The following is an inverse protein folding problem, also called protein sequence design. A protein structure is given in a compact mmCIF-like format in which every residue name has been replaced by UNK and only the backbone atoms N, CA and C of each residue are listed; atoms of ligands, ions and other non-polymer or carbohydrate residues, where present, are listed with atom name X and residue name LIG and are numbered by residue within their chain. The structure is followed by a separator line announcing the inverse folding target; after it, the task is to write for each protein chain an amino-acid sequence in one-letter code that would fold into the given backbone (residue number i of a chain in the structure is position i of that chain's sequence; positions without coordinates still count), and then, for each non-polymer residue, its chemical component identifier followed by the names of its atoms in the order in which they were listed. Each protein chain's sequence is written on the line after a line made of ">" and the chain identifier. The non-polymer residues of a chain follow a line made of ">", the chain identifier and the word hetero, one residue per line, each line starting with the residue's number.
data_IF_518545382088
#
_entry.id   IF_518545382088
#
_cell.length_a   1.000
_cell.length_b   1.000
_cell.length_c   1.000
_cell.angle_alpha   90.00
_cell.angle_beta   90.00
_cell.angle_gamma   90.00
#
_symmetry.space_group_name_H-M   'P 1'
#
loop_
_entity.id
_entity.type
_entity.pdbx_description
1 polymer ?
#
# COMPACT_ATOMS: atom_id res chain seq x y z
N UNK A 1 -25.69 65.91 -6.91
CA UNK A 1 -25.53 63.74 -6.01
C UNK A 1 -24.98 63.21 -6.53
N UNK A 2 -23.66 62.68 -6.56
CA UNK A 2 -23.00 61.65 -7.26
C UNK A 2 -22.31 60.93 -6.35
N UNK A 3 -22.74 59.88 -5.65
CA UNK A 3 -21.97 59.06 -4.92
C UNK A 3 -21.62 58.13 -5.75
N UNK A 4 -19.65 58.39 -5.60
CA UNK A 4 -18.57 57.41 -6.01
C UNK A 4 -18.38 56.01 -5.18
N UNK A 5 -18.69 54.99 -5.46
CA UNK A 5 -18.49 53.76 -4.73
C UNK A 5 -17.07 53.38 -5.08
N UNK A 6 -16.16 53.46 -3.93
CA UNK A 6 -14.59 53.19 -4.24
C UNK A 6 -14.86 51.41 -3.77
N UNK A 7 -14.53 50.59 -4.65
CA UNK A 7 -14.44 49.43 -4.05
C UNK A 7 -13.20 48.91 -3.11
N UNK A 8 -13.06 48.27 -2.11
CA UNK A 8 -12.25 47.47 -0.94
C UNK A 8 -10.95 47.26 -1.65
N UNK A 9 -10.07 47.49 -2.32
CA UNK A 9 -9.15 47.29 -2.68
C UNK A 9 -8.19 46.26 -1.70
N UNK A 10 -8.21 46.90 -0.29
CA UNK A 10 -7.51 46.22 0.44
C UNK A 10 -7.65 44.84 0.91
N UNK A 11 -8.81 44.35 0.96
CA UNK A 11 -9.20 43.01 1.09
C UNK A 11 -8.73 41.85 0.22
N UNK A 12 -8.71 42.17 -0.80
CA UNK A 12 -8.26 41.32 -2.13
C UNK A 12 -7.02 41.25 -1.96
N UNK A 13 -6.25 42.09 -1.86
CA UNK A 13 -4.32 42.35 -1.35
C UNK A 13 -3.60 41.42 -0.46
N UNK A 14 -4.96 41.69 0.61
CA UNK A 14 -4.15 40.51 1.75
C UNK A 14 -4.34 39.41 1.99
N UNK A 15 -5.30 38.71 1.45
CA UNK A 15 -5.77 37.57 0.58
C UNK A 15 -4.70 37.12 -0.21
N UNK A 16 -4.64 37.94 -1.32
CA UNK A 16 -3.39 37.44 -2.19
C UNK A 16 -1.98 37.06 -1.68
N UNK A 17 -1.36 38.25 -0.61
CA UNK A 17 0.18 38.29 0.26
C UNK A 17 -0.02 36.70 0.92
N UNK A 18 -1.47 36.58 1.77
CA UNK A 18 -1.33 35.33 2.83
C UNK A 18 -1.43 34.37 2.29
N UNK A 19 -2.04 33.93 0.63
CA UNK A 19 -2.14 32.73 -0.27
C UNK A 19 -0.43 32.43 -0.29
N UNK A 20 0.27 33.70 -1.37
CA UNK A 20 1.68 33.68 -1.64
C UNK A 20 2.42 33.01 -0.28
N UNK A 21 2.51 33.90 0.93
CA UNK A 21 3.02 33.74 1.66
C UNK A 21 2.87 31.86 2.65
N UNK A 22 2.00 31.76 2.18
CA UNK A 22 1.74 29.83 2.45
C UNK A 22 2.19 29.46 2.02
N UNK A 23 2.31 29.59 0.22
CA UNK A 23 2.65 28.63 -0.69
C UNK A 23 4.36 28.76 -0.31
N UNK A 24 4.72 30.16 -0.06
CA UNK A 24 6.61 30.17 -0.05
C UNK A 24 6.99 29.45 0.98
N UNK A 25 5.98 29.44 2.01
CA UNK A 25 6.39 27.94 3.18
C UNK A 25 5.94 26.64 2.55
N UNK A 26 5.31 26.40 2.12
CA UNK A 26 5.23 24.82 1.55
C UNK A 26 6.25 24.57 0.69
N UNK A 27 6.48 25.72 -0.30
CA UNK A 27 8.03 25.38 -0.60
C UNK A 27 9.14 25.24 -0.34
N UNK A 28 9.63 25.99 0.59
CA UNK A 28 10.51 26.17 1.38
C UNK A 28 11.04 24.38 2.56
N UNK A 29 9.45 24.27 2.90
CA UNK A 29 9.40 22.81 3.58
C UNK A 29 9.53 21.87 2.64
N UNK A 30 8.84 21.89 1.44
CA UNK A 30 9.24 20.68 0.79
C UNK A 30 10.58 20.17 -0.05
N UNK A 31 11.50 21.48 0.19
CA UNK A 31 12.93 21.67 0.11
C UNK A 31 13.54 21.00 0.85
N UNK A 32 13.12 21.41 2.09
CA UNK A 32 13.91 20.57 3.35
C UNK A 32 13.77 19.52 3.46
N UNK A 33 12.29 19.04 3.04
CA UNK A 33 11.87 17.36 3.23
C UNK A 33 12.78 16.51 1.99
N UNK A 34 12.97 17.19 0.63
CA UNK A 34 14.01 16.89 -0.19
C UNK A 34 15.09 16.31 -0.34
N UNK A 35 16.13 17.73 0.74
CA UNK A 35 16.97 17.40 1.33
C UNK A 35 17.18 16.39 2.27
N UNK A 36 16.05 15.86 3.13
CA UNK A 36 16.38 15.03 4.21
C UNK A 36 15.94 13.57 3.73
N UNK A 37 15.40 13.24 3.04
CA UNK A 37 15.08 12.34 2.19
C UNK A 37 16.20 11.67 1.25
N UNK A 38 16.55 12.22 0.29
CA UNK A 38 18.15 12.65 -0.02
C UNK A 38 19.68 11.84 0.48
N UNK A 39 19.54 12.87 2.07
CA UNK A 39 20.22 12.05 3.06
C UNK A 39 20.12 10.88 3.35
N UNK A 40 18.86 10.91 3.95
CA UNK A 40 18.25 9.27 4.21
C UNK A 40 18.43 8.40 3.04
N UNK A 41 18.21 8.38 1.63
CA UNK A 41 18.50 7.33 0.69
C UNK A 41 19.64 7.15 0.50
N UNK A 42 20.77 8.42 0.42
CA UNK A 42 22.59 8.10 0.41
C UNK A 42 22.85 7.16 1.37
N UNK A 43 22.50 7.07 2.67
CA UNK A 43 23.00 6.61 3.82
C UNK A 43 21.81 4.87 3.49
N UNK A 44 20.46 5.11 3.71
CA UNK A 44 19.79 4.02 3.39
C UNK A 44 20.88 2.77 2.37
N UNK A 45 21.06 3.53 0.79
CA UNK A 45 21.44 2.51 -0.39
C UNK A 45 23.20 2.55 -0.43
N UNK A 46 23.94 3.42 0.84
CA UNK A 46 25.39 3.58 0.72
C UNK A 46 26.08 3.91 -0.86
N UNK A 47 25.19 5.08 -1.11
CA UNK A 47 25.60 5.83 -2.18
C UNK A 47 26.83 6.99 -1.75
N UNK A 48 27.99 7.28 -1.75
CA UNK A 48 28.39 8.78 -1.59
C UNK A 48 28.31 9.79 -2.36
N UNK A 49 26.99 10.28 -2.46
CA UNK A 49 26.83 11.68 -3.41
C UNK A 49 27.21 12.89 -2.87
N UNK A 50 27.29 13.47 -2.81
CA UNK A 50 27.30 14.97 -2.66
C UNK A 50 25.92 15.85 -2.80
N UNK A 51 25.57 16.34 -1.57
CA UNK A 51 24.31 17.09 -1.44
C UNK A 51 24.20 18.22 -2.86
N UNK A 52 23.01 18.39 -3.53
CA UNK A 52 23.08 19.24 -4.55
C UNK A 52 22.38 20.49 -3.93
N UNK A 53 22.42 21.06 -4.83
CA UNK A 53 20.96 22.37 -4.77
C UNK A 53 19.72 21.99 -4.93
N UNK A 54 18.83 22.28 -4.21
CA UNK A 54 17.26 21.94 -4.66
C UNK A 54 16.44 23.20 -4.91
N UNK A 55 15.48 22.86 -6.13
CA UNK A 55 15.16 23.39 -7.21
C UNK A 55 13.88 23.15 -6.78
N UNK A 56 12.79 23.67 -6.75
CA UNK A 56 11.22 23.17 -7.30
C UNK A 56 10.39 24.42 -8.00
N UNK A 57 10.58 23.55 -9.25
CA UNK A 57 10.56 24.60 -10.63
C UNK A 57 8.41 24.09 -10.99
N UNK A 58 7.80 25.15 -11.34
CA UNK A 58 7.14 25.49 -11.66
C UNK A 58 6.42 25.49 -13.20
N UNK A 59 5.41 25.42 -14.17
CA UNK A 59 5.39 25.17 -15.22
C UNK A 59 6.47 24.21 -16.18
N UNK A 60 6.61 23.26 -15.51
CA UNK A 60 7.51 22.38 -16.15
C UNK A 60 6.58 21.01 -16.50
N UNK A 61 7.20 20.24 -17.99
CA UNK A 61 6.70 19.22 -18.25
C UNK A 61 7.38 18.16 -17.75
N UNK A 62 8.48 18.15 -17.78
CA UNK A 62 9.28 17.31 -16.85
C UNK A 62 9.24 17.03 -15.29
N UNK A 63 8.92 15.86 -14.85
CA UNK A 63 8.82 15.64 -13.35
C UNK A 63 9.93 15.86 -12.76
N UNK A 64 11.36 15.86 -13.13
CA UNK A 64 12.54 15.70 -12.31
C UNK A 64 13.64 15.88 -13.19
N UNK A 65 14.72 16.49 -13.10
CA UNK A 65 15.98 16.61 -13.73
C UNK A 65 17.18 16.77 -13.00
N UNK A 66 18.32 16.08 -13.49
CA UNK A 66 19.88 16.60 -12.76
C UNK A 66 20.83 17.14 -13.80
N UNK A 67 21.62 18.67 -13.11
CA UNK A 67 22.19 19.55 -13.79
C UNK A 67 23.69 19.57 -13.34
N UNK A 68 24.23 18.47 -14.06
CA UNK A 68 25.77 18.51 -13.87
C UNK A 68 26.46 19.58 -13.63
N UNK A 69 26.22 20.51 -14.70
CA UNK A 69 27.14 22.33 -14.97
C UNK A 69 26.43 22.92 -13.15
N UNK A 70 25.27 22.50 -12.57
CA UNK A 70 24.68 23.40 -11.76
C UNK A 70 25.08 23.03 -10.19
N UNK A 71 25.47 21.09 -10.07
CA UNK A 71 25.05 20.35 -9.03
C UNK A 71 23.63 21.25 -8.35
N UNK A 72 22.94 20.44 -9.38
CA UNK A 72 20.91 21.20 -8.99
C UNK A 72 20.34 19.98 -9.44
N UNK A 73 19.61 19.33 -8.52
CA UNK A 73 18.23 18.85 -8.78
C UNK A 73 17.29 19.40 -8.77
N UNK A 74 16.39 19.24 -9.68
CA UNK A 74 15.22 19.90 -9.49
C UNK A 74 13.99 18.79 -9.68
N UNK A 75 13.21 19.04 -9.21
CA UNK A 75 11.53 18.40 -9.17
C UNK A 75 10.39 19.47 -9.54
N UNK A 76 9.42 19.28 -10.34
CA UNK A 76 8.16 19.93 -11.00
C UNK A 76 7.50 20.09 -9.58
N UNK A 77 6.92 21.25 -9.37
CA UNK A 77 5.63 21.64 -8.43
C UNK A 77 4.39 20.38 -8.46
N UNK A 78 4.08 20.44 -9.83
CA UNK A 78 3.22 19.42 -10.06
C UNK A 78 3.15 17.79 -9.47
N UNK A 79 4.41 17.55 -9.38
CA UNK A 79 5.27 15.94 -8.99
C UNK A 79 4.64 16.18 -7.52
N UNK A 80 4.86 16.86 -6.84
CA UNK A 80 4.57 17.08 -5.44
C UNK A 80 3.39 17.21 -4.82
N UNK A 81 2.78 18.00 -5.36
CA UNK A 81 1.23 17.99 -5.43
C UNK A 81 0.17 17.17 -5.21
N UNK A 82 0.51 16.36 -6.89
CA UNK A 82 -0.55 15.81 -7.38
C UNK A 82 -0.43 13.92 -7.40
N UNK A 83 0.89 13.74 -7.19
CA UNK A 83 1.25 12.46 -6.60
C UNK A 83 2.04 12.36 -5.02
N UNK A 84 1.55 11.27 -4.93
CA UNK A 84 1.71 10.55 -3.58
C UNK A 84 3.69 10.57 -3.22
N UNK A 85 3.83 10.61 -2.15
CA UNK A 85 5.39 11.50 -1.74
C UNK A 85 6.46 10.01 -2.43
N UNK A 86 5.83 8.37 -2.91
CA UNK A 86 6.75 7.78 -3.15
C UNK A 86 6.92 7.29 -3.93
N UNK A 87 6.03 7.72 -5.13
CA UNK A 87 6.66 8.55 -6.55
C UNK A 87 7.40 9.52 -6.81
N UNK A 88 7.01 10.67 -5.68
CA UNK A 88 8.22 11.61 -5.68
C UNK A 88 9.32 11.21 -5.11
N UNK A 89 10.08 10.46 -4.58
CA UNK A 89 10.63 9.52 -4.25
C UNK A 89 11.78 8.49 -5.19
N UNK A 90 10.81 8.08 -6.28
CA UNK A 90 11.24 7.23 -7.49
C UNK A 90 11.99 8.07 -8.47
N UNK A 91 10.95 9.28 -8.78
CA UNK A 91 11.74 10.83 -9.76
C UNK A 91 13.23 10.80 -8.95
N UNK A 92 12.98 11.11 -6.99
CA UNK A 92 14.05 11.69 -6.91
C UNK A 92 15.23 10.62 -6.92
N UNK A 93 15.04 9.63 -6.80
CA UNK A 93 15.90 7.93 -6.81
C UNK A 93 16.35 8.18 -8.57
N UNK A 94 15.70 8.53 -9.24
CA UNK A 94 15.57 8.63 -10.70
C UNK A 94 17.20 9.66 -11.47
N UNK A 95 16.64 11.00 -10.67
CA UNK A 95 18.09 12.13 -10.77
C UNK A 95 18.81 11.64 -10.04
N UNK A 96 19.03 11.22 -8.77
CA UNK A 96 19.76 10.39 -8.17
C UNK A 96 21.10 9.73 -8.95
N UNK A 97 19.82 8.95 -9.98
CA UNK A 97 21.22 7.76 -10.90
C UNK A 97 22.26 8.85 -11.67
N UNK A 98 21.28 9.62 -12.32
CA UNK A 98 21.77 10.27 -13.30
C UNK A 98 23.47 11.01 -12.72
N UNK A 99 23.03 11.52 -11.26
CA UNK A 99 24.13 11.95 -10.75
C UNK A 99 25.05 11.05 -10.38
N UNK A 100 25.07 9.65 -9.59
CA UNK A 100 25.82 8.66 -9.39
C UNK A 100 26.51 8.37 -10.39
N UNK A 101 26.10 8.23 -11.95
CA UNK A 101 26.69 7.71 -12.60
C UNK A 101 28.06 8.75 -13.41
N UNK A 102 27.18 10.33 -13.11
CA UNK A 102 28.19 11.29 -13.58
C UNK A 102 29.43 11.84 -11.66
N UNK A 103 28.90 11.72 -11.13
CA UNK A 103 30.07 12.14 -9.59
C UNK A 103 30.67 10.66 -9.46
N UNK A 104 30.32 9.32 -8.98
CA UNK A 104 31.05 8.17 -8.50
C UNK A 104 31.41 7.11 -10.17
N UNK A 105 30.37 7.02 -10.52
CA UNK A 105 30.88 6.27 -11.81
C UNK A 105 31.64 6.58 -13.21
N UNK A 106 31.74 7.86 -12.85
CA UNK A 106 33.12 8.77 -13.81
C UNK A 106 32.49 8.60 -15.59
N UNK A 107 31.27 8.07 -15.85
CA UNK A 107 30.82 7.54 -16.69
C UNK A 107 29.43 8.53 -17.45
N UNK A 108 29.72 9.72 -17.32
CA UNK A 108 28.73 11.00 -17.08
C UNK A 108 28.67 11.41 -18.98
N UNK A 109 29.27 10.64 -20.07
CA UNK A 109 28.91 10.82 -20.80
C UNK A 109 28.63 9.35 -21.64
N UNK A 110 27.55 8.63 -21.03
CA UNK A 110 27.22 7.64 -21.68
C UNK A 110 25.60 8.07 -22.44
N UNK A 111 24.94 7.27 -22.83
CA UNK A 111 24.00 8.19 -23.78
C UNK A 111 23.26 7.94 -22.09
N UNK A 112 22.22 8.67 -21.88
CA UNK A 112 20.97 8.91 -20.81
C UNK A 112 20.35 7.73 -21.02
N UNK A 113 20.09 7.03 -20.07
CA UNK A 113 19.25 5.91 -19.75
C UNK A 113 20.20 4.62 -20.23
N UNK A 114 21.34 4.46 -20.55
CA UNK A 114 22.10 3.13 -20.89
C UNK A 114 22.28 2.52 -20.00
N UNK A 115 23.36 1.49 -19.80
CA UNK A 115 23.75 0.90 -19.22
C UNK A 115 24.36 1.16 -17.47
N UNK A 116 25.10 2.22 -17.74
CA UNK A 116 25.53 2.87 -16.33
C UNK A 116 24.41 3.54 -15.79
N UNK A 117 23.40 3.86 -16.40
CA UNK A 117 22.23 4.49 -15.66
C UNK A 117 21.43 3.25 -15.09
N UNK A 118 21.34 1.98 -15.99
CA UNK A 118 20.63 1.41 -15.27
C UNK A 118 21.26 0.44 -14.17
N UNK A 119 22.59 0.10 -13.96
CA UNK A 119 23.30 -0.15 -13.19
C UNK A 119 23.19 0.93 -11.77
N UNK A 120 23.45 2.25 -11.85
CA UNK A 120 23.01 3.19 -11.06
C UNK A 120 21.17 3.08 -10.56
N UNK A 121 20.27 2.75 -11.15
CA UNK A 121 19.29 2.70 -10.65
C UNK A 121 19.19 1.42 -10.06
N UNK A 122 19.83 0.18 -10.46
CA UNK A 122 19.53 -0.94 -9.21
C UNK A 122 20.16 -0.75 -7.63
N UNK A 123 21.54 0.00 -8.08
CA UNK A 123 21.75 0.13 -7.08
C UNK A 123 21.26 1.61 -5.71
N UNK A 124 20.36 2.36 -6.85
CA UNK A 124 19.71 3.06 -5.61
C UNK A 124 18.15 2.33 -5.83
N UNK A 125 17.98 1.60 -5.94
CA UNK A 125 16.40 0.82 -5.60
C UNK A 125 15.91 1.34 -6.82
N UNK A 126 15.73 2.18 -7.72
CA UNK A 126 14.43 2.69 -8.36
C UNK A 126 13.74 1.45 -9.23
N UNK A 127 12.32 2.05 -8.95
CA UNK A 127 11.44 1.12 -9.35
C UNK A 127 11.60 0.39 -11.15
N UNK A 128 11.20 -0.06 -11.25
CA UNK A 128 11.52 -0.55 -12.63
C UNK A 128 10.85 0.78 -13.59
N UNK A 129 9.55 0.83 -13.72
CA UNK A 129 8.63 1.57 -14.42
C UNK A 129 9.28 3.09 -14.52
N UNK A 130 10.32 3.39 -13.73
CA UNK A 130 10.77 5.04 -13.37
C UNK A 130 12.27 4.77 -14.14
N UNK A 131 13.04 3.79 -14.55
CA UNK A 131 14.19 3.75 -15.00
C UNK A 131 14.47 3.99 -16.30
N UNK A 132 13.32 4.88 -17.06
CA UNK A 132 13.20 5.22 -18.24
C UNK A 132 12.66 6.43 -18.66
N UNK A 133 13.13 7.74 -19.69
CA UNK A 133 12.08 8.90 -20.11
C UNK A 133 10.87 8.54 -20.74
N UNK A 134 9.91 7.85 -19.67
CA UNK A 134 8.54 8.07 -20.47
C UNK A 134 7.89 8.99 -19.86
N UNK A 135 7.07 9.28 -20.91
CA UNK A 135 6.11 11.04 -20.93
C UNK A 135 5.25 11.33 -20.05
N UNK A 136 4.67 10.05 -19.51
CA UNK A 136 3.93 10.09 -18.20
C UNK A 136 4.44 9.46 -16.69
N UNK A 137 4.55 9.92 -16.09
CA UNK A 137 4.41 9.15 -14.39
C UNK A 137 3.83 7.88 -14.13
N UNK A 138 4.58 6.57 -14.16
CA UNK A 138 3.88 5.64 -14.44
C UNK A 138 2.35 6.03 -13.10
N UNK A 139 1.83 5.27 -13.20
CA UNK A 139 0.57 5.06 -12.02
C UNK A 139 1.09 3.68 -11.73
N UNK A 140 1.20 3.71 -9.94
CA UNK A 140 2.03 2.64 -8.71
C UNK A 140 0.69 2.29 -8.52
N UNK A 141 0.43 0.96 -7.97
CA UNK A 141 -0.94 0.02 -7.56
C UNK A 141 -1.24 1.24 -6.21
N UNK A 142 -2.27 1.89 -6.51
CA UNK A 142 -3.12 2.45 -5.14
C UNK A 142 -4.22 1.88 -5.05
N UNK A 143 -3.98 2.05 -3.49
CA UNK A 143 -4.98 0.83 -2.98
C UNK A 143 -6.63 1.30 -3.32
N UNK A 144 -7.17 1.70 -4.66
CA UNK A 144 -8.11 1.87 -5.38
C UNK A 144 -8.06 1.20 -6.71
N UNK A 145 -8.24 -0.16 -6.60
CA UNK A 145 -8.79 -0.74 -7.57
C UNK A 145 -8.29 -0.58 -9.12
N UNK A 146 -7.13 -1.61 -9.54
CA UNK A 146 -6.80 -1.55 -10.43
C UNK A 146 -7.05 -2.70 -11.58
N UNK A 147 -7.43 -2.83 -12.78
CA UNK A 147 -7.08 -4.25 -13.41
C UNK A 147 -6.19 -4.49 -13.76
N UNK A 148 -5.73 -5.93 -12.92
CA UNK A 148 -4.66 -6.61 -13.72
C UNK A 148 -5.15 -7.84 -14.20
N UNK A 149 -4.54 -8.67 -14.58
CA UNK A 149 -4.78 -9.60 -15.78
C UNK A 149 -5.66 -10.89 -15.67
N UNK A 150 -6.23 -11.98 -16.55
CA UNK A 150 -7.33 -12.20 -16.69
C UNK A 150 -7.76 -13.13 -15.43
N UNK A 151 -6.76 -14.06 -14.16
CA UNK A 151 -6.42 -14.19 -12.75
C UNK A 151 -7.06 -13.11 -12.00
N UNK A 152 -6.68 -12.13 -12.39
CA UNK A 152 -7.59 -10.60 -11.44
C UNK A 152 -8.39 -10.80 -11.80
N UNK A 153 -9.61 -10.64 -12.57
CA UNK A 153 -10.37 -10.24 -13.66
C UNK A 153 -11.78 -11.36 -12.52
N UNK A 154 -11.18 -12.83 -12.17
CA UNK A 154 -11.50 -13.65 -11.43
C UNK A 154 -11.67 -13.37 -10.22
N UNK A 155 -10.49 -12.87 -9.50
CA UNK A 155 -10.71 -12.18 -8.21
C UNK A 155 -11.45 -11.75 -8.10
N UNK A 156 -11.23 -10.35 -8.88
CA UNK A 156 -12.24 -9.39 -8.70
C UNK A 156 -14.11 -9.58 -9.03
N UNK A 157 -13.95 -10.46 -9.78
CA UNK A 157 -15.39 -10.97 -10.34
C UNK A 157 -15.89 -11.35 -8.64
N UNK A 158 -14.88 -12.42 -8.09
CA UNK A 158 -15.46 -12.79 -6.79
C UNK A 158 -15.73 -11.62 -5.80
N UNK A 159 -14.62 -10.53 -5.81
CA UNK A 159 -15.09 -10.07 -4.67
C UNK A 159 -16.38 -8.31 -5.04
N UNK A 160 -16.44 -8.68 -6.63
CA UNK A 160 -17.41 -7.07 -6.81
C UNK A 160 -18.78 -7.92 -6.59
N UNK A 161 -19.45 -9.88 -7.01
CA UNK A 161 -19.94 -10.27 -6.27
C UNK A 161 -19.94 -9.83 -5.07
N UNK A 162 -19.10 -10.23 -4.07
CA UNK A 162 -18.88 -9.77 -2.79
C UNK A 162 -19.66 -8.43 -2.14
N UNK A 163 -19.41 -7.54 -3.26
CA UNK A 163 -20.15 -6.18 -3.12
C UNK A 163 -21.23 -6.33 -3.84
N UNK A 164 -21.38 -7.08 -3.93
CA UNK A 164 -23.40 -7.22 -4.36
C UNK A 164 -24.17 -7.80 -3.30
N UNK A 165 -24.95 -6.91 -2.24
CA UNK A 165 -25.67 -7.58 -1.49
C UNK A 165 -25.82 -8.47 -0.21
N UNK A 166 -24.52 -9.09 0.12
CA UNK A 166 -24.60 -10.18 0.78
C UNK A 166 -23.54 -9.85 2.10
N UNK A 167 -23.15 -9.76 3.14
CA UNK A 167 -21.79 -9.83 4.10
C UNK A 167 -21.65 -10.96 4.15
N UNK A 168 -22.09 -11.76 4.33
CA UNK A 168 -21.79 -13.42 4.31
C UNK A 168 -21.09 -13.76 3.02
N UNK A 169 -21.42 -13.21 2.06
CA UNK A 169 -20.99 -13.61 0.52
C UNK A 169 -19.54 -12.91 0.69
N UNK A 170 -18.82 -11.87 1.32
CA UNK A 170 -17.56 -11.17 0.99
C UNK A 170 -16.87 -12.16 1.88
N UNK A 171 -16.97 -12.34 3.31
CA UNK A 171 -16.47 -12.81 4.36
C UNK A 171 -15.81 -14.85 3.38
N UNK A 172 -16.85 -15.05 2.69
CA UNK A 172 -16.43 -16.74 1.65
C UNK A 172 -15.87 -16.21 0.84
N UNK A 173 -16.33 -15.00 -0.01
CA UNK A 173 -14.82 -14.81 -1.01
C UNK A 173 -13.29 -14.34 -0.75
N UNK A 174 -13.59 -14.07 0.06
CA UNK A 174 -11.75 -13.52 0.83
C UNK A 174 -11.50 -14.82 1.18
N UNK A 175 -11.77 -15.90 1.43
CA UNK A 175 -10.77 -17.20 1.94
C UNK A 175 -11.03 -17.81 0.68
N UNK A 176 -12.00 -18.41 -0.33
CA UNK A 176 -11.65 -18.36 -1.57
C UNK A 176 -10.39 -17.91 -2.68
N UNK A 177 -10.68 -16.29 -2.13
CA UNK A 177 -9.60 -15.62 -2.86
C UNK A 177 -8.11 -16.46 -1.73
N UNK A 178 -7.86 -16.47 -0.26
CA UNK A 178 -6.79 -16.71 -0.50
C UNK A 178 -6.68 -18.27 -0.81
N UNK A 179 -7.43 -19.09 -0.60
CA UNK A 179 -7.27 -20.52 -1.31
C UNK A 179 -6.85 -20.37 -2.92
N UNK A 180 -7.41 -19.68 -3.49
CA UNK A 180 -6.53 -19.53 -5.09
C UNK A 180 -5.18 -18.86 -5.07
N UNK A 181 -5.16 -17.55 -4.31
CA UNK A 181 -3.52 -17.25 -4.04
C UNK A 181 -2.74 -18.13 -3.74
N UNK A 182 -2.88 -19.22 -2.75
CA UNK A 182 -2.36 -19.88 -2.10
C UNK A 182 -1.75 -20.97 -3.00
N UNK A 183 -2.77 -21.71 -4.25
CA UNK A 183 -2.39 -22.72 -5.05
C UNK A 183 -1.92 -21.73 -5.53
N UNK A 184 -1.97 -20.93 -6.64
CA UNK A 184 -1.22 -20.41 -7.83
C UNK A 184 0.45 -19.98 -6.95
N UNK A 185 0.27 -19.40 -5.61
CA UNK A 185 1.78 -19.24 -5.17
C UNK A 185 2.69 -20.57 -5.45
N UNK A 186 1.97 -21.61 -4.72
CA UNK A 186 2.98 -23.43 -4.65
C UNK A 186 3.21 -23.14 -6.18
N UNK A 187 2.22 -23.39 -7.00
CA UNK A 187 2.35 -23.81 -8.62
C UNK A 187 3.49 -22.84 -9.21
N UNK A 188 3.36 -21.25 -8.57
CA UNK A 188 4.27 -20.29 -9.25
C UNK A 188 5.54 -20.56 -8.82
N UNK A 189 5.76 -21.11 -7.67
CA UNK A 189 7.43 -21.26 -7.01
C UNK A 189 7.95 -23.00 -8.10
N UNK A 190 7.14 -23.87 -8.10
CA UNK A 190 8.09 -24.70 -8.86
C UNK A 190 7.94 -24.94 -10.08
N UNK A 191 7.38 -23.97 -10.69
CA UNK A 191 7.51 -23.67 -12.40
C UNK A 191 8.59 -22.21 -12.76
N UNK A 192 9.54 -21.92 -11.69
CA UNK A 192 10.13 -20.63 -11.53
C UNK A 192 9.85 -19.74 -12.39
N UNK A 193 8.75 -19.09 -12.50
CA UNK A 193 8.19 -18.42 -13.45
C UNK A 193 8.32 -17.03 -13.12
N UNK A 194 8.84 -16.11 -14.00
CA UNK A 194 9.14 -14.72 -13.95
C UNK A 194 7.92 -14.37 -13.74
N UNK A 195 8.28 -13.46 -12.54
CA UNK A 195 7.10 -12.59 -11.65
C UNK A 195 7.33 -11.17 -11.70
N UNK A 196 6.04 -10.62 -11.64
CA UNK A 196 5.87 -8.82 -11.68
C UNK A 196 6.13 -8.63 -10.32
N UNK A 197 7.25 -8.39 -9.06
CA UNK A 197 6.73 -7.64 -7.75
C UNK A 197 6.67 -6.37 -8.22
N UNK A 198 6.32 -5.89 -7.01
CA UNK A 198 5.51 -4.82 -7.28
C UNK A 198 5.55 -3.62 -5.61
N UNK A 199 4.97 -3.03 -5.06
CA UNK A 199 4.51 -2.57 -3.93
C UNK A 199 3.19 -1.65 -3.81
N UNK A 200 2.45 -1.71 -2.74
CA UNK A 200 1.41 -1.18 -2.41
C UNK A 200 2.00 -0.22 -1.00
N UNK A 201 1.02 0.85 -1.15
CA UNK A 201 1.62 2.00 -0.23
C UNK A 201 -0.59 2.10 0.25
N UNK A 202 -0.62 1.79 1.59
CA UNK A 202 -1.83 1.87 2.50
C UNK A 202 -1.43 3.08 3.41
N UNK A 203 -1.66 4.29 3.26
CA UNK A 203 -2.16 5.08 4.27
C UNK A 203 -3.40 5.71 5.20
N UNK A 204 -3.33 5.01 6.28
CA UNK A 204 -4.30 5.60 7.16
C UNK A 204 -4.41 6.61 7.69
N UNK A 205 -3.98 7.86 7.41
CA UNK A 205 -4.01 9.41 7.11
C UNK A 205 -3.82 9.73 8.57
N UNK A 206 -2.85 9.04 9.42
CA UNK A 206 -2.22 9.19 11.29
C UNK A 206 -0.57 9.08 10.88
N UNK A 207 -0.68 9.77 11.92
CA UNK A 207 0.92 10.10 12.72
C UNK A 207 1.53 8.54 13.35
N UNK A 208 0.77 8.15 13.72
CA UNK A 208 0.79 6.90 14.41
C UNK A 208 -0.20 5.92 13.84
N UNK A 209 0.19 4.28 13.55
CA UNK A 209 -0.40 3.29 13.49
C UNK A 209 -1.30 2.82 14.62
N UNK A 210 -1.90 2.64 14.67
CA UNK A 210 -3.09 2.04 16.09
C UNK A 210 -2.91 0.54 16.19
N UNK A 211 -3.43 0.07 17.24
CA UNK A 211 -3.19 -1.46 17.12
C UNK A 211 -3.68 -1.98 16.53
N UNK A 212 -5.19 -2.14 16.51
CA UNK A 212 -5.69 -2.65 15.17
C UNK A 212 -5.12 -2.93 13.94
N UNK A 213 -4.98 -1.96 13.14
CA UNK A 213 -3.91 -1.80 12.26
C UNK A 213 -2.66 -2.38 12.01
N UNK A 214 -1.73 -2.72 13.32
CA UNK A 214 -0.67 -3.41 13.48
C UNK A 214 -1.37 -5.17 13.09
N UNK A 215 -2.64 -5.15 13.94
CA UNK A 215 -2.61 -6.66 14.01
C UNK A 215 -3.35 -7.18 12.17
N UNK A 216 -3.94 -5.98 11.70
CA UNK A 216 -4.51 -6.19 10.02
C UNK A 216 -3.01 -6.63 9.18
N UNK A 217 -1.68 -5.31 9.32
CA UNK A 217 -0.48 -5.95 9.07
C UNK A 217 -0.23 -7.05 9.36
N UNK A 218 -0.26 -7.75 10.37
CA UNK A 218 -0.11 -9.28 10.71
C UNK A 218 -0.45 -10.12 9.72
N UNK A 219 -1.87 -10.17 9.79
CA UNK A 219 -2.62 -11.01 9.23
C UNK A 219 -2.29 -10.73 7.99
N UNK A 220 -2.25 -10.17 7.24
CA UNK A 220 -1.74 -9.87 6.23
C UNK A 220 -0.30 -10.18 5.54
N UNK A 221 0.65 -10.12 6.24
CA UNK A 221 1.35 -11.13 6.24
C UNK A 221 1.85 -12.33 6.40
N UNK A 222 0.52 -12.82 7.40
CA UNK A 222 0.86 -14.22 7.90
C UNK A 222 0.22 -15.22 6.60
N UNK A 223 -1.00 -14.35 5.88
CA UNK A 223 -1.89 -14.98 5.17
C UNK A 223 -1.68 -15.21 3.74
N UNK A 224 -1.79 -13.62 3.44
CA UNK A 224 -1.62 -13.19 1.80
C UNK A 224 -0.36 -12.89 1.43
N UNK A 225 0.58 -13.40 1.86
CA UNK A 225 1.54 -13.81 0.77
C UNK A 225 2.02 -12.04 0.29
N UNK A 226 2.60 -11.56 0.96
CA UNK A 226 3.22 -10.32 1.19
C UNK A 226 3.82 -9.85 2.64
N UNK A 227 5.13 -9.19 2.62
CA UNK A 227 5.66 -8.40 2.89
C UNK A 227 5.36 -7.09 3.39
N UNK A 228 5.39 -6.82 4.84
CA UNK A 228 4.67 -6.11 5.38
C UNK A 228 5.33 -4.80 6.06
N UNK A 229 6.08 -3.53 5.95
CA UNK A 229 6.70 -2.40 6.28
C UNK A 229 5.61 -1.35 6.64
N UNK A 230 6.13 -0.97 7.92
CA UNK A 230 5.86 0.45 8.55
C UNK A 230 6.29 1.29 8.02
N UNK A 231 6.19 2.25 7.20
CA UNK A 231 6.96 3.32 7.01
C UNK A 231 6.71 4.68 7.35
N UNK A 232 7.29 6.03 7.18
CA UNK A 232 7.08 7.68 7.39
C UNK A 232 7.31 7.62 6.11
N UNK A 233 5.91 8.30 5.80
CA UNK A 233 6.05 9.21 4.90
C UNK A 233 5.49 10.50 4.60
N UNK A 234 5.87 11.52 3.89
CA UNK A 234 5.76 12.77 3.47
C UNK A 234 4.67 12.91 3.16
N UNK A 235 3.36 13.89 3.93
CA UNK A 235 2.01 14.49 3.19
C UNK A 235 2.72 16.22 2.89
N UNK A 236 3.10 16.04 1.39
CA UNK A 236 3.08 17.45 0.46
C UNK A 236 2.23 18.68 1.09
N UNK A 237 0.94 18.27 0.90
CA UNK A 237 -0.54 18.95 1.49
C UNK A 237 -0.60 19.94 2.24
N UNK A 238 0.18 18.71 3.89
CA UNK A 238 -0.39 19.52 5.51
C UNK A 238 1.29 19.63 5.60
N UNK A 239 2.32 19.07 5.17
CA UNK A 239 3.26 19.40 5.54
C UNK A 239 4.18 18.01 6.17
N UNK A 240 2.73 17.31 6.92
CA UNK A 240 3.47 16.33 8.02
C UNK A 240 3.85 15.51 7.60
N UNK A 241 4.33 14.32 8.40
CA UNK A 241 5.13 13.26 8.17
C UNK A 241 3.60 11.64 8.79
N UNK A 242 3.84 11.36 7.79
CA UNK A 242 2.37 10.08 8.29
C UNK A 242 3.16 8.90 8.49
N UNK A 243 2.57 7.95 9.19
CA UNK A 243 2.63 6.39 8.76
C UNK A 243 2.38 5.54 8.09
N UNK A 244 2.61 4.61 7.44
CA UNK A 244 1.72 4.27 6.38
C UNK A 244 2.04 2.52 6.72
N UNK A 245 1.73 1.34 5.99
CA UNK A 245 1.83 0.59 5.77
C UNK A 245 2.30 0.25 3.80
N UNK A 246 3.59 -0.19 3.58
CA UNK A 246 4.00 -1.08 2.60
C UNK A 246 3.84 -1.81 2.66
N UNK A 247 3.17 -2.74 1.95
CA UNK A 247 2.87 -4.43 1.31
C UNK A 247 3.91 -4.29 -0.43
N UNK A 248 4.58 -5.43 -0.10
CA UNK A 248 5.33 -5.89 -0.86
C UNK A 248 4.96 -7.27 -1.31
N UNK A 249 4.84 -7.72 -2.49
CA UNK A 249 4.18 -8.93 -3.20
C UNK A 249 4.09 -8.65 -4.98
N UNK A 250 3.77 -10.35 -5.17
CA UNK A 250 2.77 -10.28 -6.82
C UNK A 250 1.69 -9.37 -6.66
N UNK A 251 2.05 -8.86 -8.07
CA UNK A 251 0.65 -7.73 -8.04
C UNK A 251 -0.49 -8.12 -7.83
N UNK A 252 -0.98 -9.72 -7.51
CA UNK A 252 -2.16 -10.35 -7.51
C UNK A 252 -2.43 -10.25 -6.23
N UNK A 253 -1.08 -10.79 -5.16
CA UNK A 253 -1.31 -10.62 -3.69
C UNK A 253 -1.40 -9.08 -3.34
N UNK A 254 -0.80 -8.26 -3.77
CA UNK A 254 -1.14 -6.87 -3.73
C UNK A 254 -2.58 -6.74 -3.65
N UNK A 255 -2.97 -6.84 -4.48
CA UNK A 255 -4.38 -6.49 -4.88
C UNK A 255 -5.40 -6.93 -3.60
N UNK A 256 -5.05 -8.45 -3.75
CA UNK A 256 -5.82 -8.74 -2.46
C UNK A 256 -5.41 -8.21 -1.29
N UNK A 257 -4.50 -7.95 -1.03
CA UNK A 257 -4.19 -7.72 0.71
C UNK A 257 -4.62 -6.36 0.71
N UNK A 258 -4.75 -5.53 -0.45
CA UNK A 258 -5.08 -4.62 -0.52
C UNK A 258 -6.85 -4.03 -0.42
N UNK A 259 -7.48 -4.85 -0.77
CA UNK A 259 -8.96 -5.52 -0.77
C UNK A 259 -9.31 -5.65 0.68
N UNK A 260 -8.99 -6.47 0.86
CA UNK A 260 -8.63 -6.87 3.04
C UNK A 260 -8.73 -5.70 3.92
N UNK A 261 -7.27 -5.08 3.58
CA UNK A 261 -7.19 -3.93 4.48
C UNK A 261 -8.90 -3.32 4.79
N UNK A 262 -8.98 -2.68 3.34
CA UNK A 262 -9.83 -1.91 3.55
C UNK A 262 -11.57 -2.47 3.90
N UNK A 263 -11.51 -3.20 3.50
CA UNK A 263 -12.97 -4.37 3.99
C UNK A 263 -12.91 -4.47 6.00
N UNK A 264 -11.38 -4.94 5.97
CA UNK A 264 -11.38 -5.12 7.68
C UNK A 264 -11.92 -3.73 8.54
N UNK A 265 -11.26 -2.88 7.93
CA UNK A 265 -11.53 -1.45 8.54
C UNK A 265 -12.83 -1.15 8.73
N UNK A 266 -13.48 -1.62 7.88
CA UNK A 266 -14.91 -1.02 7.65
C UNK A 266 -15.75 -1.65 8.01
N UNK A 267 -15.48 -3.24 8.14
CA UNK A 267 -16.50 -4.14 8.95
C UNK A 267 -15.77 -4.28 10.53
N UNK A 268 -14.55 -3.87 10.96
CA UNK A 268 -14.39 -3.31 12.21
C UNK A 268 -15.40 -2.11 12.82
N UNK A 269 -15.62 -1.29 11.86
CA UNK A 269 -16.50 0.16 12.40
C UNK A 269 -17.68 -0.33 12.74
N UNK A 270 -18.13 -1.31 11.64
CA UNK A 270 -19.81 -1.47 11.24
C UNK A 270 -19.88 -2.37 13.01
N UNK A 271 -19.38 -3.83 12.80
CA UNK A 271 -19.49 -4.61 14.13
C UNK A 271 -19.74 -3.98 15.81
N UNK A 272 -18.46 -3.30 15.33
CA UNK A 272 -18.54 -2.06 16.67
C UNK A 272 -19.84 -1.42 17.04
N UNK A 273 -20.14 -0.47 16.16
CA UNK A 273 -21.43 0.13 16.46
C UNK A 273 -22.67 -0.76 16.57
N UNK A 274 -22.84 -1.83 15.76
CA UNK A 274 -23.72 -3.42 16.47
C UNK A 274 -23.72 -3.57 17.90
N UNK A 275 -22.58 -3.84 18.20
CA UNK A 275 -22.66 -4.38 19.56
C UNK A 275 -22.74 -3.17 20.64
N UNK A 276 -22.03 -1.64 20.26
CA UNK A 276 -22.71 -0.33 21.09
C UNK A 276 -23.89 -0.86 21.19
N UNK A 277 -24.91 -0.94 20.58
CA UNK A 277 -25.91 -0.61 20.45
C UNK A 277 -26.93 -1.76 21.36
N UNK A 278 -25.82 -2.91 21.38
CA UNK A 278 -26.67 -3.94 22.46
C UNK A 278 -26.37 -4.25 23.55
N UNK A 279 -24.74 -4.16 23.78
CA UNK A 279 -24.42 -4.08 25.17
C UNK A 279 -23.82 -2.31 26.02
N UNK A 280 -24.29 -1.45 25.65
CA UNK A 280 -24.02 -0.22 26.02
C UNK A 280 -22.81 -0.02 26.33
N UNK A 281 -21.77 -0.70 25.58
CA UNK A 281 -20.23 -0.12 25.97
C UNK A 281 -19.34 1.08 25.78
N UNK A 282 -18.15 0.91 26.28
CA UNK A 282 -17.64 2.62 25.88
C UNK A 282 -16.71 2.53 24.82
N UNK A 283 -17.01 3.72 24.26
CA UNK A 283 -15.36 3.67 23.47
C UNK A 283 -14.07 4.03 23.96
N UNK A 284 -14.09 3.36 25.19
CA UNK A 284 -12.81 2.98 25.60
C UNK A 284 -11.89 1.71 25.51
N UNK A 285 -13.48 0.86 25.36
CA UNK A 285 -13.54 -0.69 24.76
C UNK A 285 -13.47 -1.07 23.27
N UNK A 286 -13.42 -0.24 22.46
CA UNK A 286 -13.45 -0.18 20.92
C UNK A 286 -12.32 -1.10 20.83
N UNK A 287 -10.72 -0.22 21.33
CA UNK A 287 -10.01 -0.97 21.11
C UNK A 287 -9.72 -2.53 21.40
N UNK A 288 -10.21 -2.75 22.43
CA UNK A 288 -10.30 -4.53 22.86
C UNK A 288 -11.33 -5.52 22.30
N UNK A 289 -12.59 -4.76 21.99
CA UNK A 289 -13.21 -5.16 20.66
C UNK A 289 -12.94 -5.52 19.43
N UNK A 290 -12.17 -4.53 18.72
CA UNK A 290 -11.69 -4.50 17.78
C UNK A 290 -11.10 -5.45 17.72
N UNK A 291 -9.55 -5.40 18.60
CA UNK A 291 -8.52 -6.59 18.92
C UNK A 291 -8.94 -8.54 18.80
N UNK A 292 -10.10 -8.21 19.60
CA UNK A 292 -11.00 -9.46 19.67
C UNK A 292 -11.20 -10.10 18.29
N UNK A 293 -12.14 -9.20 17.43
CA UNK A 293 -12.56 -9.94 16.10
C UNK A 293 -11.60 -10.23 15.44
N UNK A 294 -10.58 -9.24 15.07
CA UNK A 294 -8.91 -9.72 14.47
C UNK A 294 -8.27 -10.76 14.87
N UNK A 295 -8.43 -11.12 16.45
CA UNK A 295 -7.80 -12.68 16.25
C UNK A 295 -8.76 -13.47 16.07
N UNK A 296 -9.91 -13.24 16.67
CA UNK A 296 -10.88 -14.51 15.99
C UNK A 296 -10.60 -14.92 14.80
N UNK A 297 -10.43 -13.66 13.97
CA UNK A 297 -10.55 -13.83 12.21
C UNK A 297 -9.22 -14.58 12.29
N UNK A 298 -8.21 -14.20 12.98
CA UNK A 298 -6.64 -15.24 12.54
C UNK A 298 -6.71 -16.16 12.82
N UNK A 299 -7.29 -16.58 13.95
CA UNK A 299 -7.38 -17.99 14.71
C UNK A 299 -8.17 -19.01 13.63
N UNK A 300 -8.90 -18.50 12.66
CA UNK A 300 -10.02 -19.17 11.54
C UNK A 300 -8.90 -19.11 10.50
N UNK A 301 -8.34 -18.33 9.71
CA UNK A 301 -7.42 -18.15 8.77
C UNK A 301 -6.39 -18.74 9.08
N UNK A 302 -5.71 -19.44 10.61
CA UNK A 302 -4.76 -20.42 10.53
C UNK A 302 -5.87 -21.80 10.85
N UNK A 303 -6.32 -21.95 11.24
CA UNK A 303 -7.21 -24.02 10.71
C UNK A 303 -7.21 -23.95 9.50
N UNK A 304 -8.01 -22.66 9.05
CA UNK A 304 -8.29 -23.43 7.38
C UNK A 304 -6.63 -23.58 6.67
N UNK A 305 -5.61 -22.27 6.75
CA UNK A 305 -4.08 -22.96 6.31
C UNK A 305 -4.12 -24.25 6.59
N UNK A 306 -4.13 -25.00 7.88
CA UNK A 306 -3.86 -25.92 8.16
C UNK A 306 -4.64 -27.48 8.10
N UNK A 307 -5.97 -26.73 7.83
CA UNK A 307 -6.50 -27.69 6.87
C UNK A 307 -6.26 -27.87 4.84
N UNK A 308 -5.88 -26.79 4.80
CA UNK A 308 -4.92 -26.82 3.18
C UNK A 308 -3.98 -27.91 2.61
N UNK A 309 -3.30 -27.46 3.98
CA UNK A 309 -1.86 -28.25 4.39
C UNK A 309 -2.10 -29.44 3.80
N UNK A 310 -3.25 -30.18 5.05
CA UNK A 310 -3.49 -31.81 5.16
C UNK A 310 -4.05 -31.90 3.30
N UNK A 311 -4.53 -31.12 2.41
CA UNK A 311 -5.64 -31.67 1.80
C UNK A 311 -4.72 -31.84 0.22
N UNK A 312 -3.42 -30.63 0.49
CA UNK A 312 -2.61 -30.59 -0.36
C UNK A 312 -1.39 -31.59 -0.49
N UNK A 313 -1.33 -32.63 0.84
CA UNK A 313 -0.07 -33.37 1.32
C UNK A 313 0.90 -32.42 1.27
N UNK A 314 0.99 -31.10 1.38
CA UNK A 314 2.10 -30.10 1.17
C UNK A 314 2.47 -29.12 2.70
N UNK A 315 3.23 -29.68 3.82
CA UNK A 315 3.17 -29.37 5.03
C UNK A 315 3.68 -27.97 5.20
N UNK A 316 3.93 -26.72 4.06
CA UNK A 316 4.05 -25.49 3.91
C UNK A 316 3.03 -24.48 3.99
N UNK A 317 3.30 -23.67 5.26
CA UNK A 317 2.52 -22.47 6.02
C UNK A 317 2.29 -21.81 5.00
N UNK A 318 1.40 -20.54 4.72
CA UNK A 318 1.39 -19.70 3.51
C UNK A 318 2.70 -18.49 3.74
N UNK A 319 2.83 -18.02 5.16
CA UNK A 319 3.86 -17.31 5.79
C UNK A 319 5.15 -17.77 5.10
N UNK A 320 5.65 -19.48 5.31
CA UNK A 320 6.96 -19.92 5.00
C UNK A 320 6.38 -19.97 3.43
N UNK A 321 5.98 -19.99 2.84
CA UNK A 321 5.79 -19.84 0.95
C UNK A 321 6.50 -18.35 0.99
N UNK A 322 6.04 -17.39 1.42
CA UNK A 322 6.05 -16.10 1.11
C UNK A 322 7.79 -16.15 1.35
N UNK A 323 8.00 -16.07 2.55
CA UNK A 323 9.43 -16.27 2.89
C UNK A 323 10.38 -17.04 2.35
N UNK A 324 9.92 -18.18 1.30
CA UNK A 324 10.56 -18.91 0.80
C UNK A 324 11.09 -18.70 -0.48
N UNK A 325 10.48 -17.76 -1.38
CA UNK A 325 9.92 -17.02 -2.65
C UNK A 325 11.78 -15.95 -2.89
N UNK A 326 12.64 -16.49 -3.69
CA UNK A 326 13.58 -15.52 -4.04
C UNK A 326 13.38 -14.57 -4.65
N UNK A 327 12.84 -14.12 -5.50
CA UNK A 327 12.41 -13.38 -6.49
C UNK A 327 11.82 -12.40 -5.27
N UNK A 328 10.62 -12.39 -4.78
CA UNK A 328 10.28 -11.56 -3.15
C UNK A 328 11.47 -10.89 -2.10
N UNK A 329 12.15 -12.10 -1.93
CA UNK A 329 13.50 -11.62 -1.40
C UNK A 329 14.40 -10.97 -1.89
N UNK A 330 14.96 -10.69 -3.01
CA UNK A 330 15.21 -9.58 -4.12
C UNK A 330 14.80 -8.47 -3.66
N UNK A 331 13.74 -8.62 -4.47
CA UNK A 331 12.74 -7.29 -4.06
C UNK A 331 12.92 -6.32 -3.21
N UNK A 332 12.33 -7.25 -2.27
CA UNK A 332 12.44 -6.48 -1.12
C UNK A 332 13.91 -6.04 -0.34
N UNK A 333 14.86 -6.55 -0.68
CA UNK A 333 16.37 -6.27 -0.22
C UNK A 333 16.58 -4.72 -1.04
N UNK A 334 16.39 -5.21 -2.02
CA UNK A 334 16.41 -4.54 -2.85
C UNK A 334 15.80 -2.68 -2.31
N UNK A 335 14.57 -2.72 -2.42
CA UNK A 335 14.00 -1.66 -1.74
C UNK A 335 13.93 -0.92 -0.11
N UNK A 336 14.17 -2.34 0.71
CA UNK A 336 14.75 -2.13 2.01
C UNK A 336 16.13 -2.51 2.22
N UNK A 337 16.77 -1.44 2.01
CA UNK A 337 18.33 -2.51 2.53
C UNK A 337 18.93 -2.20 3.38
N UNK A 338 17.86 -1.36 4.68
CA UNK A 338 17.79 -1.35 6.02
C UNK A 338 17.16 -1.51 6.45
N UNK A 339 16.24 -2.49 7.29
CA UNK A 339 15.30 -2.77 8.08
C UNK A 339 15.49 -2.84 9.78
N UNK A 340 14.89 -1.90 10.24
CA UNK A 340 15.12 -2.41 11.77
C UNK A 340 13.82 -2.98 11.94
N UNK A 341 13.60 -4.03 12.92
CA UNK A 341 12.98 -4.78 13.79
C UNK A 341 12.30 -3.80 15.08
N UNK A 342 11.02 -2.99 15.05
CA UNK A 342 10.79 -2.49 16.42
C UNK A 342 9.76 -3.39 17.55
N UNK A 343 10.06 -3.70 18.11
CA UNK A 343 9.24 -4.61 19.41
C UNK A 343 7.76 -3.66 19.91
N UNK A 344 6.94 -3.63 19.90
CA UNK A 344 5.75 -2.64 21.20
C UNK A 344 5.13 -3.33 22.06
N UNK A 345 4.67 -2.77 22.94
CA UNK A 345 4.01 -3.21 24.41
C UNK A 345 2.43 -3.44 23.76
N UNK A 346 1.86 -4.40 24.12
CA UNK A 346 0.21 -4.63 23.89
C UNK A 346 -0.79 -3.35 24.87
N UNK A 347 -1.80 -3.15 24.19
CA UNK A 347 -2.30 -2.74 24.63
C UNK A 347 -3.15 -3.01 26.12
N UNK A 348 -4.19 -2.17 26.78
CA UNK A 348 -4.37 -2.81 27.91
C UNK A 348 -5.81 -3.36 27.52
N UNK A 349 -6.43 -4.55 27.80
CA UNK A 349 -7.45 -5.19 27.27
C UNK A 349 -8.61 -5.31 28.17
N UNK A 350 -9.54 -5.14 27.92
CA UNK A 350 -10.71 -5.43 28.37
C UNK A 350 -11.55 -6.98 27.99
N UNK A 351 -11.13 -7.72 29.32
CA UNK A 351 -11.80 -9.15 29.06
C UNK A 351 -12.84 -9.90 28.08
N UNK A 352 -13.86 -8.92 28.66
CA UNK A 352 -14.83 -9.71 28.11
C UNK A 352 -15.47 -9.36 26.79
N UNK A 353 -15.43 -7.77 26.27
CA UNK A 353 -15.30 -6.87 24.95
C UNK A 353 -14.62 -7.63 24.06
N UNK A 354 -13.60 -8.17 24.75
CA UNK A 354 -11.92 -8.70 23.72
C UNK A 354 -12.72 -10.64 23.87
N UNK A 355 -13.41 -10.91 24.30
CA UNK A 355 -13.98 -12.07 24.35
C UNK A 355 -15.15 -12.15 23.10
N UNK A 356 -16.02 -11.03 23.57
CA UNK A 356 -17.13 -10.80 22.58
C UNK A 356 -16.65 -10.32 21.33
N UNK A 357 -15.74 -9.96 20.91
CA UNK A 357 -14.92 -9.54 19.69
C UNK A 357 -14.26 -10.78 19.33
N UNK A 358 -13.22 -11.64 19.96
CA UNK A 358 -12.97 -12.71 19.27
C UNK A 358 -14.47 -13.68 19.16
N UNK A 359 -15.56 -14.14 19.71
CA UNK A 359 -16.88 -14.76 19.17
C UNK A 359 -17.07 -14.10 17.85
N UNK A 360 -17.23 -13.04 17.51
CA UNK A 360 -17.39 -12.83 16.19
C UNK A 360 -16.79 -12.65 15.54
N UNK A 361 -15.55 -12.29 15.76
CA UNK A 361 -14.03 -12.68 14.82
C UNK A 361 -14.20 -14.34 13.95
N UNK A 362 -14.40 -15.15 15.06
CA UNK A 362 -14.69 -16.78 14.48
C UNK A 362 -16.24 -16.57 13.80
N UNK A 363 -16.66 -15.79 14.15
CA UNK A 363 -18.48 -16.19 13.62
C UNK A 363 -18.54 -15.12 12.11
N UNK A 364 -17.49 -14.45 11.80
CA UNK A 364 -17.73 -14.15 10.29
C UNK A 364 -17.45 -14.98 9.60
N UNK A 365 -18.79 -15.71 9.18
CA UNK A 365 -19.44 -16.66 8.75
C UNK A 365 -19.13 -16.90 7.44
N UNK A 366 -19.05 -17.92 6.67
CA UNK A 366 -19.11 -18.54 5.28
C UNK A 366 -20.55 -19.46 5.11
N UNK A 367 -21.28 -18.67 4.29
CA UNK A 367 -21.78 -19.74 3.69
C UNK A 367 -21.88 -20.42 2.52
N UNK A 368 -21.50 -21.37 2.47
CA UNK A 368 -21.80 -22.43 1.34
C UNK A 368 -22.49 -21.56 0.42
N UNK A 369 -22.60 -21.13 -0.56
CA UNK A 369 -23.41 -20.70 -1.49
C UNK A 369 -24.54 -22.78 -2.04
N UNK A 370 -25.65 -21.89 -1.19
CA UNK A 370 -26.71 -22.63 -1.84
C UNK A 370 -26.82 -23.39 -2.88
N UNK A 371 -26.32 -24.81 -3.46
CA UNK A 371 -26.84 -25.08 -4.08
C UNK A 371 -28.04 -25.38 -4.54
N UNK A 372 -28.63 -24.58 -5.01
CA UNK A 372 -29.85 -24.59 -5.89
C UNK A 372 -30.06 -26.25 -6.54
N UNK A 373 -29.85 -26.99 -5.99
CA UNK A 373 -30.13 -28.37 -6.60
C UNK A 373 -31.85 -28.97 -6.08
N UNK A 374 -32.86 -27.99 -6.80
CA UNK A 374 -34.33 -28.21 -6.66
C UNK A 374 -34.79 -28.18 -7.82
N UNK A 375 -34.84 -28.96 -8.53
CA UNK A 375 -35.59 -29.39 -9.84
C UNK A 375 -35.10 -30.89 -10.05
N UNK A 376 -35.80 -31.89 -9.41
CA UNK A 376 -36.18 -32.93 -9.68
C UNK A 376 -37.31 -32.99 -9.51
N UNK A 377 -38.40 -32.78 -10.19
CA UNK A 377 -39.70 -33.33 -10.50
C UNK A 377 -39.76 -34.06 -11.40
N UNK A 378 -39.13 -34.94 -10.93
CA UNK A 378 -39.62 -36.56 -11.85
C UNK A 378 -41.07 -36.89 -11.44
N UNK A 379 -42.03 -37.10 -12.26
CA UNK A 379 -43.12 -38.11 -12.44
C UNK A 379 -43.57 -37.83 -13.66
N UNK A 380 -43.41 -38.46 -14.99
CA UNK A 380 -44.17 -39.64 -15.68
C UNK A 380 -45.69 -39.79 -15.25
N UNK A 381 -45.99 -39.85 -17.35
CA UNK A 381 -47.14 -40.51 -17.97
C UNK A 381 -47.86 -40.28 -17.63
N UNK A 382 -48.89 -39.89 -18.29
CA UNK A 382 -49.81 -40.77 -19.89
C UNK A 382 -50.34 -39.80 -20.70
N UNK A 383 -50.64 -40.33 -22.05
CA UNK A 383 -51.50 -40.27 -23.31
C UNK A 383 -52.52 -39.39 -23.38
N UNK A 384 -52.89 -38.84 -24.85
CA UNK A 384 -53.76 -38.46 -25.16
C UNK A 384 -53.36 -37.70 -26.54
#
# INVERSE_FOLDING_TARGET
>A
MICRWIPDIKVKRTRGLRVREKESRLIETWRRQLAQEYRQLCWLYRVPLKLPLFEIREGQSRAGTWSPGLDTLSLASWLILDHSWDVVLEVLKHEMSHQYVQQVMGRGDEVPHGPAFQEACDRLGVHPEFRSAQGAIPRLLTGEGQRSGAMLARVEKLFALARSANEHEAALAMQKANAILRRYNLERLGCQAATDYDYLVINPGAMRIAAHQRVIAAILKDFFYVNVVIARQFEAKSGETLRVIELTGAKENLAVAGHVYHFLIRRLEYLWQEYRKSTAATGREKNSYWLGVLNGFREKLTIQDREAMRTTGNNTDSSLICASDPGLIRYYRARYPRLRTVRHTGPRLHADTYQAGQQEGKQLVIHKGVSADGGNTGRLLADG
#
